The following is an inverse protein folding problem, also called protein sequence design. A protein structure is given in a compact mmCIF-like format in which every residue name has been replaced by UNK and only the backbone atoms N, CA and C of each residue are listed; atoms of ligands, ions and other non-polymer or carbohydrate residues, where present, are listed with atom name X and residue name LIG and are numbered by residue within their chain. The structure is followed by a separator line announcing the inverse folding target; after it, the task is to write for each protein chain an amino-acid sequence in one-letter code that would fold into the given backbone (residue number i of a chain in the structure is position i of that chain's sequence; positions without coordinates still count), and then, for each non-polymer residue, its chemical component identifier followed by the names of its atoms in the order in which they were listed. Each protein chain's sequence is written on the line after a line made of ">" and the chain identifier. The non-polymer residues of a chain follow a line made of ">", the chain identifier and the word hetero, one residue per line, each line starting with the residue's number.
data_IF_313006330915
#
_entry.id   IF_313006330915
#
_cell.length_a   1.000
_cell.length_b   1.000
_cell.length_c   1.000
_cell.angle_alpha   90.00
_cell.angle_beta   90.00
_cell.angle_gamma   90.00
#
_symmetry.space_group_name_H-M   'P 1'
#
loop_
_entity.id
_entity.type
_entity.pdbx_description
1 polymer ?
#
# COMPACT_ATOMS: atom_id res chain seq x y z
N UNK A 1 32.90 14.61 -13.76
CA UNK A 1 31.91 14.88 -13.00
C UNK A 1 31.80 16.26 -13.21
N UNK A 2 30.41 16.97 -13.39
CA UNK A 2 30.05 17.83 -14.26
C UNK A 2 28.76 18.36 -13.69
N UNK A 3 28.12 19.23 -12.84
CA UNK A 3 27.08 19.76 -12.22
C UNK A 3 26.68 20.71 -13.06
N UNK A 4 25.48 19.97 -13.89
CA UNK A 4 24.72 21.22 -14.76
C UNK A 4 23.55 21.96 -13.92
N UNK A 5 23.76 22.71 -13.23
CA UNK A 5 22.57 23.91 -12.71
C UNK A 5 21.85 24.73 -13.86
N UNK A 6 20.91 24.17 -14.27
CA UNK A 6 20.00 25.11 -15.31
C UNK A 6 18.93 25.47 -14.45
N UNK A 7 19.23 26.51 -14.17
CA UNK A 7 18.50 28.04 -14.24
C UNK A 7 17.94 28.32 -15.63
N UNK A 8 16.37 27.99 -15.34
CA UNK A 8 15.63 28.33 -16.57
C UNK A 8 14.45 28.24 -16.10
N UNK A 9 13.87 29.68 -15.43
CA UNK A 9 12.91 30.77 -15.41
C UNK A 9 12.14 29.95 -16.77
N UNK A 10 11.07 28.89 -16.56
CA UNK A 10 10.00 29.05 -17.14
C UNK A 10 8.75 30.17 -17.52
N UNK A 11 9.71 31.17 -17.97
CA UNK A 11 8.28 31.74 -18.63
C UNK A 11 7.08 31.36 -18.80
N UNK A 12 6.29 31.92 -18.77
CA UNK A 12 4.82 31.66 -19.23
C UNK A 12 4.94 31.96 -20.43
N UNK A 13 4.16 31.30 -21.40
CA UNK A 13 4.14 31.54 -23.13
C UNK A 13 3.14 29.92 -22.88
N UNK A 14 1.99 30.54 -22.91
CA UNK A 14 0.77 30.51 -23.84
C UNK A 14 0.68 28.95 -24.69
N UNK A 15 -0.82 28.76 -24.72
CA UNK A 15 -1.84 27.64 -25.33
C UNK A 15 -0.49 26.32 -25.89
N UNK A 16 -0.60 25.41 -25.27
CA UNK A 16 -0.36 23.93 -25.62
C UNK A 16 -1.55 23.48 -25.08
N UNK A 17 -2.20 23.46 -26.26
CA UNK A 17 -3.61 22.42 -26.33
C UNK A 17 -2.42 20.81 -26.24
N UNK A 18 -2.39 20.18 -25.39
CA UNK A 18 -1.58 19.05 -25.23
C UNK A 18 -2.70 18.07 -25.00
N UNK A 19 -2.85 17.09 -25.99
CA UNK A 19 -3.90 16.39 -26.58
C UNK A 19 -4.50 15.20 -25.47
N UNK A 20 -6.17 15.09 -25.38
CA UNK A 20 -6.32 14.96 -24.09
C UNK A 20 -6.16 13.78 -23.76
N UNK A 21 -5.51 12.70 -24.46
CA UNK A 21 -4.55 11.92 -23.87
C UNK A 21 -3.79 11.47 -23.41
N UNK A 22 -2.55 13.09 -23.63
CA UNK A 22 -1.31 13.06 -23.18
C UNK A 22 -1.47 14.04 -21.40
N UNK A 23 -2.81 14.32 -21.58
CA UNK A 23 -3.09 15.36 -20.03
C UNK A 23 -3.86 14.26 -19.14
N UNK A 24 -4.36 13.13 -19.65
CA UNK A 24 -5.16 12.32 -18.93
C UNK A 24 -3.63 11.50 -18.43
N UNK A 25 -2.34 11.35 -19.20
CA UNK A 25 -1.54 10.36 -18.95
C UNK A 25 -0.85 11.51 -17.81
N UNK A 26 -0.55 12.68 -17.81
CA UNK A 26 0.43 13.07 -17.08
C UNK A 26 -0.75 13.08 -15.95
N UNK A 27 -1.95 13.79 -15.69
CA UNK A 27 -2.77 13.52 -14.19
C UNK A 27 -2.76 11.64 -13.87
N UNK A 28 -2.43 11.26 -14.66
CA UNK A 28 -2.29 9.96 -13.70
C UNK A 28 -0.98 9.70 -13.56
N UNK A 29 0.16 9.94 -14.06
CA UNK A 29 1.19 9.88 -13.68
C UNK A 29 1.46 10.86 -12.59
N UNK A 30 0.54 11.80 -12.30
CA UNK A 30 0.54 13.07 -10.70
C UNK A 30 0.06 12.34 -9.61
N UNK A 31 -0.94 11.65 -9.93
CA UNK A 31 -1.73 11.13 -9.31
C UNK A 31 -0.81 9.79 -8.26
N UNK A 32 0.45 9.43 -9.16
CA UNK A 32 1.13 8.05 -8.80
C UNK A 32 2.20 8.09 -7.54
N UNK A 33 2.16 7.51 -6.57
CA UNK A 33 3.64 7.70 -5.68
C UNK A 33 4.48 7.67 -7.05
N UNK A 34 5.90 8.12 -6.76
CA UNK A 34 7.47 7.58 -7.01
C UNK A 34 7.53 6.25 -6.86
N UNK A 35 7.88 5.34 -7.25
CA UNK A 35 8.51 3.93 -7.67
C UNK A 35 9.28 3.69 -6.05
N UNK A 36 10.37 4.69 -6.65
CA UNK A 36 11.20 4.58 -4.88
C UNK A 36 10.68 4.93 -3.95
N UNK A 37 9.22 5.76 -3.10
CA UNK A 37 8.85 5.97 -2.35
C UNK A 37 8.00 4.87 -1.94
N UNK A 38 7.33 4.55 -3.00
CA UNK A 38 6.19 3.45 -2.31
C UNK A 38 7.45 2.16 -1.82
N UNK A 39 8.22 2.03 -2.54
CA UNK A 39 8.89 0.84 -2.35
C UNK A 39 9.42 1.15 -0.55
N UNK A 40 9.70 2.21 -0.42
CA UNK A 40 10.42 2.21 1.26
C UNK A 40 8.97 2.13 2.31
N UNK A 41 7.98 2.90 1.72
CA UNK A 41 6.99 2.50 2.20
C UNK A 41 6.38 1.51 2.65
N UNK A 42 6.34 0.66 1.66
CA UNK A 42 5.88 -0.92 1.42
C UNK A 42 6.75 -1.38 2.68
N UNK A 43 8.12 -1.34 2.25
CA UNK A 43 8.97 -2.41 4.00
C UNK A 43 8.71 -1.87 5.31
N UNK A 44 8.67 -0.35 5.18
CA UNK A 44 8.11 0.49 6.54
C UNK A 44 6.91 -0.24 6.97
N UNK A 45 5.95 -0.35 5.98
CA UNK A 45 4.08 -0.43 6.82
C UNK A 45 4.44 -2.16 6.19
N UNK A 46 4.47 -2.91 5.80
CA UNK A 46 4.41 -3.83 5.37
C UNK A 46 5.48 -5.27 5.53
N UNK A 47 6.47 -4.86 5.06
CA UNK A 47 7.25 -6.33 5.77
C UNK A 47 8.44 -5.99 6.29
N UNK A 48 8.60 -5.01 7.41
CA UNK A 48 9.01 -4.90 8.56
C UNK A 48 8.06 -5.18 9.78
N UNK A 49 6.83 -4.76 10.06
CA UNK A 49 6.34 -5.25 10.57
C UNK A 49 5.65 -6.69 11.04
N UNK A 50 5.68 -7.33 9.22
CA UNK A 50 5.92 -8.65 9.26
C UNK A 50 6.90 -9.41 9.84
N UNK A 51 8.00 -9.19 9.66
CA UNK A 51 9.34 -9.89 9.98
C UNK A 51 9.38 -9.45 12.15
N UNK A 52 8.68 -8.79 12.12
CA UNK A 52 8.64 -8.25 13.74
C UNK A 52 7.80 -9.80 14.06
N UNK A 53 6.56 -9.77 13.66
CA UNK A 53 5.23 -10.37 13.57
C UNK A 53 5.93 -11.97 14.21
N UNK A 54 6.47 -12.40 12.70
CA UNK A 54 7.18 -13.80 12.74
C UNK A 54 7.95 -14.07 13.39
N UNK A 55 9.36 -13.18 13.61
CA UNK A 55 10.22 -13.42 14.73
C UNK A 55 9.76 -13.87 16.03
N UNK A 56 8.87 -12.91 16.56
CA UNK A 56 7.94 -13.36 18.03
C UNK A 56 7.08 -14.29 18.04
N UNK A 57 6.09 -14.85 17.18
CA UNK A 57 5.14 -15.41 16.99
C UNK A 57 5.37 -16.97 16.44
N UNK A 58 5.96 -16.92 15.36
CA UNK A 58 6.12 -18.10 14.07
C UNK A 58 6.30 -19.63 14.74
N UNK A 59 5.45 -20.12 14.58
CA UNK A 59 5.70 -21.19 14.91
C UNK A 59 7.05 -22.45 14.20
N UNK A 60 7.35 -21.70 13.28
CA UNK A 60 8.81 -21.72 12.14
C UNK A 60 9.77 -21.67 12.88
N UNK A 61 9.92 -21.00 14.02
CA UNK A 61 11.23 -20.78 14.86
C UNK A 61 11.56 -21.45 16.53
N UNK A 62 12.64 -22.38 16.29
CA UNK A 62 12.60 -22.89 17.42
C UNK A 62 12.39 -22.32 18.67
N UNK A 63 13.12 -20.99 18.81
CA UNK A 63 13.26 -19.79 20.31
C UNK A 63 12.36 -19.61 20.44
N UNK A 64 10.83 -19.54 19.64
CA UNK A 64 9.90 -18.63 20.02
C UNK A 64 8.90 -19.59 20.83
N UNK A 65 7.86 -18.82 21.32
CA UNK A 65 6.87 -19.82 22.44
C UNK A 65 5.55 -19.58 21.21
N UNK A 66 5.20 -21.31 20.75
CA UNK A 66 4.64 -21.52 20.10
C UNK A 66 2.78 -21.40 20.69
N UNK A 67 2.24 -20.31 20.46
CA UNK A 67 1.00 -19.77 20.13
C UNK A 67 0.11 -21.16 19.24
N UNK A 68 -0.97 -20.95 19.69
CA UNK A 68 -2.17 -22.13 19.10
C UNK A 68 -2.63 -21.56 18.08
N UNK A 69 -3.52 -21.95 17.29
CA UNK A 69 -3.79 -21.36 16.06
C UNK A 69 -3.99 -20.76 16.43
N UNK A 70 -5.80 -20.14 17.11
CA UNK A 70 -6.41 -18.98 17.06
C UNK A 70 -5.77 -18.00 17.24
N UNK A 71 -4.69 -18.06 18.56
CA UNK A 71 -4.13 -16.99 18.82
C UNK A 71 -3.43 -16.39 17.52
N UNK A 72 -2.52 -17.22 16.79
CA UNK A 72 -1.74 -16.94 15.58
C UNK A 72 -2.55 -16.21 14.85
N UNK A 73 -3.58 -16.60 14.38
CA UNK A 73 -4.70 -16.39 13.98
C UNK A 73 -5.30 -14.65 14.07
N UNK A 74 -5.22 -14.24 15.10
CA UNK A 74 -5.38 -13.19 15.66
C UNK A 74 -4.37 -12.00 15.64
N UNK A 75 -3.47 -12.05 15.72
CA UNK A 75 -2.03 -11.67 15.61
C UNK A 75 -2.01 -11.68 14.42
N UNK A 76 -1.93 -12.27 13.14
CA UNK A 76 -1.95 -12.51 11.79
C UNK A 76 -2.96 -11.25 11.50
N UNK A 77 -4.56 -11.12 12.35
CA UNK A 77 -5.07 -9.99 11.77
C UNK A 77 -4.95 -8.74 11.94
N UNK A 78 -4.40 -8.73 13.45
CA UNK A 78 -3.84 -7.34 13.81
C UNK A 78 -2.77 -6.91 13.35
N UNK A 79 -1.84 -7.42 12.59
CA UNK A 79 -0.60 -7.05 11.53
C UNK A 79 -1.32 -6.79 10.46
N UNK A 80 -2.57 -7.07 9.95
CA UNK A 80 -3.70 -6.74 8.85
C UNK A 80 -3.80 -4.95 8.85
N UNK A 81 -4.84 -5.39 10.10
CA UNK A 81 -5.17 -3.49 10.93
C UNK A 81 -3.85 -2.86 10.90
N UNK A 82 -3.13 -3.02 11.89
CA UNK A 82 -1.66 -2.20 11.99
C UNK A 82 -1.54 -1.23 10.41
N UNK A 83 -1.04 -2.49 9.54
CA UNK A 83 -0.38 -2.37 7.84
C UNK A 83 -1.54 -1.11 7.47
N UNK A 84 -3.18 -1.14 7.68
CA UNK A 84 -3.69 -0.83 6.78
C UNK A 84 -4.03 0.62 7.64
N UNK A 85 -3.72 0.92 8.94
CA UNK A 85 -3.48 2.35 9.75
C UNK A 85 -2.27 2.71 9.37
N UNK A 86 -1.30 2.18 9.06
CA UNK A 86 -0.09 3.26 9.03
C UNK A 86 0.06 3.44 7.59
N UNK A 87 -0.50 2.88 6.64
CA UNK A 87 -1.01 2.73 5.12
C UNK A 87 -1.94 4.55 4.98
N UNK A 88 -2.94 4.54 5.57
CA UNK A 88 -3.77 4.92 6.12
C UNK A 88 -2.99 6.44 6.60
N UNK A 89 -2.42 6.21 7.85
CA UNK A 89 -1.75 7.87 8.28
C UNK A 89 -0.45 8.13 7.48
N UNK A 90 0.52 7.57 6.83
CA UNK A 90 0.69 7.74 5.41
C UNK A 90 0.25 8.27 4.45
N UNK A 91 -1.03 7.74 3.95
CA UNK A 91 -1.82 8.45 3.04
C UNK A 91 -2.13 10.06 3.80
N UNK A 92 -2.72 10.49 5.16
CA UNK A 92 -3.04 11.33 5.12
C UNK A 92 -2.11 12.11 5.33
N UNK A 93 -0.97 12.06 5.98
CA UNK A 93 0.40 12.69 6.05
C UNK A 93 0.67 13.47 4.67
N UNK A 94 0.05 12.88 3.45
CA UNK A 94 1.30 12.99 2.39
C UNK A 94 2.14 12.62 1.84
N UNK A 95 2.57 11.14 2.74
CA UNK A 95 4.02 10.11 2.63
C UNK A 95 3.34 9.41 1.21
N UNK A 96 2.34 9.15 0.81
CA UNK A 96 2.01 8.31 -0.56
C UNK A 96 0.53 8.40 -0.67
N UNK A 97 0.23 8.35 -2.19
CA UNK A 97 -1.03 8.55 -2.14
C UNK A 97 -2.03 7.06 -2.63
N UNK A 98 -2.74 7.02 -3.18
CA UNK A 98 -3.88 5.98 -3.07
C UNK A 98 -3.44 4.52 -3.70
N UNK A 99 -2.35 4.43 -4.12
CA UNK A 99 -1.98 3.25 -4.69
C UNK A 99 -1.53 2.59 -3.83
N UNK A 100 -0.43 3.40 -2.85
CA UNK A 100 -0.04 1.89 -1.68
C UNK A 100 -0.72 1.15 -0.94
N UNK A 101 -2.12 1.86 -1.06
CA UNK A 101 -3.35 0.84 0.18
C UNK A 101 -3.13 -0.12 -0.99
N UNK A 102 -3.07 -0.39 -2.28
CA UNK A 102 -3.12 -1.89 -2.89
C UNK A 102 -1.98 -2.55 -2.74
N UNK A 103 -1.22 -1.90 -3.01
CA UNK A 103 0.67 -2.56 -2.52
C UNK A 103 0.33 -3.09 -1.30
N UNK A 104 0.25 -2.74 -0.33
CA UNK A 104 0.13 -3.14 1.41
C UNK A 104 -1.12 -3.50 1.88
N UNK A 105 -2.09 -3.73 1.19
CA UNK A 105 -3.05 -4.46 1.20
C UNK A 105 -2.50 -6.11 0.24
N UNK A 106 -2.08 -6.35 -0.29
CA UNK A 106 -1.79 -7.69 -1.22
C UNK A 106 -0.53 -8.20 -0.75
N UNK A 107 0.13 -7.36 -0.66
CA UNK A 107 1.81 -7.92 0.25
C UNK A 107 1.28 -7.99 1.75
N UNK A 108 0.80 -7.67 2.19
CA UNK A 108 -0.10 -7.72 3.86
C UNK A 108 -0.55 -9.09 4.17
N UNK A 109 -1.34 -9.00 2.85
CA UNK A 109 -2.46 -10.45 2.94
C UNK A 109 -1.74 -11.57 2.13
N UNK A 110 -0.70 -11.98 1.40
CA UNK A 110 0.20 -12.49 1.21
C UNK A 110 1.21 -13.14 2.03
N UNK A 111 1.62 -12.25 3.04
CA UNK A 111 2.32 -12.14 3.98
C UNK A 111 1.94 -13.05 5.51
N UNK A 112 0.54 -12.57 5.69
CA UNK A 112 -0.47 -13.34 6.53
C UNK A 112 -0.60 -14.47 5.89
N UNK A 113 -0.88 -15.07 4.88
CA UNK A 113 -1.48 -16.04 4.13
C UNK A 113 0.07 -17.35 4.60
N UNK A 114 1.40 -16.57 4.60
CA UNK A 114 2.38 -17.25 4.34
C UNK A 114 2.98 -17.11 5.87
N UNK A 115 2.59 -16.72 6.86
CA UNK A 115 1.88 -17.16 8.38
C UNK A 115 1.16 -17.76 8.59
N UNK A 116 0.01 -17.63 8.36
CA UNK A 116 -0.47 -19.27 8.53
C UNK A 116 -0.46 -20.13 8.21
N UNK A 117 0.23 -20.93 7.24
CA UNK A 117 0.81 -22.07 6.98
C UNK A 117 1.71 -22.53 8.08
N UNK A 118 2.76 -21.62 8.28
CA UNK A 118 3.19 -22.22 9.62
C UNK A 118 2.99 -22.97 11.01
N UNK A 119 1.41 -22.68 10.94
CA UNK A 119 0.78 -23.18 12.30
C UNK A 119 -0.23 -24.56 11.71
N UNK A 120 0.04 -24.91 10.28
CA UNK A 120 -0.46 -25.78 9.91
C UNK A 120 0.17 -26.81 8.99
N UNK A 121 1.33 -26.25 8.64
CA UNK A 121 2.18 -26.97 7.76
C UNK A 121 3.90 -26.32 8.33
N UNK A 122 4.91 -27.86 8.37
CA UNK A 122 6.27 -27.56 9.09
C UNK A 122 6.96 -27.16 7.40
N UNK A 123 8.41 -26.47 7.67
CA UNK A 123 9.02 -26.09 7.02
C UNK A 123 9.05 -26.93 5.39
N UNK A 124 8.90 -28.42 5.47
CA UNK A 124 9.25 -29.61 4.56
C UNK A 124 8.07 -29.22 3.95
N UNK A 125 6.90 -28.73 3.55
CA UNK A 125 5.92 -28.77 3.02
C UNK A 125 5.38 -27.24 2.06
N UNK A 126 7.15 -26.57 2.22
CA UNK A 126 6.99 -25.29 1.26
C UNK A 126 6.54 -24.95 0.11
N UNK A 127 5.95 -25.76 -0.67
CA UNK A 127 5.52 -25.99 -1.86
C UNK A 127 4.17 -25.61 -1.93
N UNK A 128 3.20 -26.22 -1.14
CA UNK A 128 1.92 -26.17 -0.23
C UNK A 128 2.28 -24.89 0.33
N UNK A 129 2.65 -24.19 1.15
CA UNK A 129 2.52 -23.17 1.55
C UNK A 129 2.54 -21.90 0.58
N UNK A 130 3.88 -22.25 -0.41
CA UNK A 130 3.10 -20.89 -1.51
C UNK A 130 1.70 -20.97 -2.48
N UNK A 131 1.82 -21.69 -2.72
CA UNK A 131 0.47 -22.34 -3.11
C UNK A 131 -0.85 -21.80 -2.49
N UNK A 132 -0.96 -21.65 -1.27
CA UNK A 132 -1.87 -21.34 -0.01
C UNK A 132 -1.53 -19.40 -0.35
N UNK A 133 -0.39 -19.10 0.02
CA UNK A 133 -0.01 -18.04 -0.28
C UNK A 133 -0.82 -17.17 -1.60
N UNK A 134 -0.27 -17.88 -2.47
CA UNK A 134 -0.69 -17.41 -3.92
C UNK A 134 -2.33 -17.24 -3.31
N UNK A 135 -3.02 -18.35 -3.41
CA UNK A 135 -4.29 -18.25 -3.31
C UNK A 135 -5.09 -16.97 -2.53
N UNK A 136 -4.07 -16.73 -1.27
CA UNK A 136 -4.16 -15.09 -0.54
C UNK A 136 -3.94 -14.18 -1.43
N UNK A 137 -2.79 -14.15 -2.10
CA UNK A 137 -2.35 -13.32 -3.10
C UNK A 137 -3.39 -12.58 -4.47
N UNK A 138 -4.13 -14.03 -4.58
CA UNK A 138 -5.61 -13.82 -5.48
C UNK A 138 -6.84 -13.04 -5.39
N UNK A 139 -7.09 -13.36 -3.88
CA UNK A 139 -8.33 -12.83 -2.96
C UNK A 139 -7.79 -10.92 -2.64
N UNK A 140 -6.59 -11.26 -2.04
CA UNK A 140 -6.08 -9.61 -1.79
C UNK A 140 -6.14 -8.96 -3.12
N UNK A 141 -5.62 -9.17 -4.24
CA UNK A 141 -5.64 -8.70 -5.62
C UNK A 141 -7.21 -7.80 -5.68
N UNK A 142 -8.18 -8.79 -5.36
CA UNK A 142 -9.24 -8.15 -5.50
C UNK A 142 -9.92 -7.27 -4.57
N UNK A 143 -9.68 -7.95 -3.36
CA UNK A 143 -10.29 -6.38 -2.13
C UNK A 143 -8.99 -5.25 -2.03
N UNK A 144 -7.97 -5.13 -2.77
CA UNK A 144 -6.83 -4.05 -2.70
C UNK A 144 -7.37 -3.27 -4.05
N UNK A 145 -7.42 -3.72 -4.99
CA UNK A 145 -8.41 -3.16 -6.16
C UNK A 145 -9.64 -2.39 -5.96
N UNK A 146 -10.79 -2.78 -5.10
CA UNK A 146 -11.56 -2.76 -4.39
C UNK A 146 -11.81 -1.20 -3.57
N UNK A 147 -10.65 -1.51 -2.87
CA UNK A 147 -10.11 -0.90 -1.71
C UNK A 147 -10.33 0.48 -2.56
N UNK A 148 -9.17 0.36 -3.50
CA UNK A 148 -8.07 2.06 -4.00
C UNK A 148 -9.44 2.57 -5.01
N UNK A 149 -10.66 1.49 -5.54
CA UNK A 149 -11.87 2.41 -6.10
C UNK A 149 -12.47 3.45 -4.86
N UNK A 150 -12.56 2.64 -3.83
CA UNK A 150 -13.32 3.45 -2.68
C UNK A 150 -12.68 4.48 -2.42
N UNK A 151 -11.21 4.70 -2.13
CA UNK A 151 -10.67 5.71 -1.58
C UNK A 151 -10.58 6.68 -2.65
N UNK A 152 -10.09 6.33 -3.59
CA UNK A 152 -10.32 7.36 -4.80
C UNK A 152 -11.76 8.25 -5.20
N UNK A 153 -12.99 7.36 -4.88
CA UNK A 153 -14.20 7.80 -5.12
C UNK A 153 -14.16 8.99 -3.82
N UNK A 154 -13.79 8.73 -2.69
CA UNK A 154 -13.81 9.28 -1.07
C UNK A 154 -13.35 10.28 -1.14
N UNK A 155 -11.76 10.50 -1.54
CA UNK A 155 -11.05 11.61 -2.33
C UNK A 155 -11.45 12.49 -2.87
N UNK A 156 -12.51 11.96 -3.98
CA UNK A 156 -13.05 12.59 -5.05
C UNK A 156 -14.23 13.83 -4.97
N UNK A 157 -14.59 13.14 -3.54
CA UNK A 157 -16.35 13.56 -2.85
C UNK A 157 -15.61 14.89 -1.84
N UNK A 158 -14.21 14.74 -0.94
CA UNK A 158 -14.16 15.25 -0.08
C UNK A 158 -13.30 16.78 -0.84
N UNK A 159 -12.45 16.56 -2.31
CA UNK A 159 -12.02 17.65 -2.99
C UNK A 159 -12.99 18.36 -3.60
N UNK A 160 -14.28 18.02 -3.69
CA UNK A 160 -15.30 18.68 -4.65
C UNK A 160 -16.11 19.28 -3.64
N UNK A 161 -16.32 18.88 -1.90
CA UNK A 161 -16.88 19.53 -0.82
C UNK A 161 -16.16 20.80 -0.38
N UNK A 162 -14.97 20.62 -0.42
CA UNK A 162 -13.92 21.67 -0.40
C UNK A 162 -13.56 22.76 -1.81
N UNK A 163 -13.74 22.54 -2.94
CA UNK A 163 -14.18 23.50 -3.75
C UNK A 163 -15.00 24.13 -3.44
N UNK A 164 -16.43 24.01 -3.47
CA UNK A 164 -17.82 24.12 -3.63
C UNK A 164 -17.80 25.12 -2.44
N UNK A 165 -17.55 24.80 -0.99
CA UNK A 165 -16.97 25.42 -0.34
C UNK A 165 -16.65 26.99 0.14
N UNK A 166 -14.80 26.61 -0.72
CA UNK A 166 -14.33 27.75 -1.72
C UNK A 166 -15.02 28.54 -2.35
N UNK A 167 -15.87 28.14 -3.33
CA UNK A 167 -16.54 29.27 -3.82
C UNK A 167 -17.74 29.91 -3.33
N UNK A 168 -18.13 29.63 -2.48
CA UNK A 168 -19.10 30.10 -1.31
C UNK A 168 -18.35 31.41 -0.55
N UNK A 169 -16.84 31.53 -0.45
CA UNK A 169 -16.59 32.25 0.16
C UNK A 169 -16.05 33.45 -0.79
N UNK A 170 -16.41 33.32 -2.05
CA UNK A 170 -15.48 34.13 -2.99
C UNK A 170 -16.49 34.85 -3.77
N UNK A 171 -17.67 34.67 -3.38
CA UNK A 171 -19.04 35.56 -3.77
C UNK A 171 -20.50 35.97 -2.95
#
# INVERSE_FOLDING_TARGET
>A
MKVIDNKNKVESSENNNISPVVQHELDFQATRTVFWKSFLFLIIEGVAPFLVLFLLSSPDLKFVHHYEVGVGIGFGLAYIIGVFLLTLLGFILKGHQADQFIYTTILSWTLYGLYLTGYWWTWDNILYRCLVAFGFLLVSAFFGTFLSVWIRNISGVINLKKKAKNNKQEG
#
